data_IF_539164207078
#
_entry.id   IF_539164207078
#
_cell.length_a   1.000
_cell.length_b   1.000
_cell.length_c   1.000
_cell.angle_alpha   90.00
_cell.angle_beta   90.00
_cell.angle_gamma   90.00
#
_symmetry.space_group_name_H-M   'P 1'
#
loop_
_entity.id
_entity.type
_entity.pdbx_description
1 polymer ?
#
# COMPACT_ATOMS: atom_id res chain seq x y z
N UNK A 1 8.92 10.88 -2.03
CA UNK A 1 7.59 11.83 -2.40
C UNK A 1 6.08 11.47 -2.42
N UNK A 2 4.97 11.98 -1.55
CA UNK A 2 3.90 11.72 -1.48
C UNK A 2 3.00 12.49 -2.86
N UNK A 3 2.62 11.48 -3.77
CA UNK A 3 1.71 12.36 -4.82
C UNK A 3 0.37 12.91 -4.05
N UNK A 4 0.28 13.79 -4.45
CA UNK A 4 -1.41 14.67 -4.33
C UNK A 4 -2.57 13.71 -4.61
N UNK A 5 -3.33 13.12 -3.92
CA UNK A 5 -4.02 12.18 -4.10
C UNK A 5 -5.26 13.71 -4.37
N UNK A 6 -6.15 12.65 -5.35
CA UNK A 6 -7.31 13.59 -5.79
C UNK A 6 -8.62 12.61 -5.41
N UNK A 7 -9.48 13.39 -4.64
CA UNK A 7 -10.72 12.98 -4.05
C UNK A 7 -11.18 14.18 -5.25
N UNK A 8 -12.39 13.28 -6.19
CA UNK A 8 -13.30 14.49 -6.89
C UNK A 8 -14.28 15.68 -5.99
N UNK A 9 -14.35 14.89 -4.50
CA UNK A 9 -15.28 16.09 -3.55
C UNK A 9 -14.28 16.67 -2.95
N UNK A 10 -12.81 16.65 -3.03
CA UNK A 10 -11.90 17.84 -1.93
C UNK A 10 -12.10 18.71 -2.58
N UNK A 11 -12.60 19.66 -2.40
CA UNK A 11 -12.52 21.32 -2.25
C UNK A 11 -11.33 21.68 -1.41
N UNK A 12 -10.75 20.89 -0.93
CA UNK A 12 -9.48 21.34 0.74
C UNK A 12 -8.49 20.92 0.38
N UNK A 13 -8.18 19.54 -0.88
CA UNK A 13 -6.57 19.15 -1.13
C UNK A 13 -5.94 20.22 -1.52
N UNK A 14 -4.81 20.36 -1.12
CA UNK A 14 -3.63 21.49 -1.67
C UNK A 14 -2.73 20.95 -2.25
N UNK A 15 -3.48 19.72 -2.88
CA UNK A 15 -2.28 19.01 -3.65
C UNK A 15 -2.32 19.74 -5.08
N UNK A 16 -1.31 19.73 -5.97
CA UNK A 16 -1.59 19.91 -7.26
C UNK A 16 -1.94 18.52 -7.98
N UNK A 17 -3.00 19.13 -8.80
CA UNK A 17 -3.81 17.89 -9.53
C UNK A 17 -2.94 17.53 -11.00
N UNK A 18 -2.80 16.24 -11.36
CA UNK A 18 -1.50 15.67 -12.47
C UNK A 18 -2.78 14.25 -12.94
N UNK A 19 -2.32 14.23 -14.24
CA UNK A 19 -2.74 13.31 -14.92
C UNK A 19 -1.92 12.22 -15.18
N UNK A 20 -2.00 10.59 -15.33
CA UNK A 20 -1.44 9.75 -15.45
C UNK A 20 -0.05 10.41 -15.71
N UNK A 21 -0.30 10.55 -17.29
CA UNK A 21 0.50 11.18 -18.73
C UNK A 21 1.56 12.06 -17.80
N UNK A 22 1.31 13.31 -16.79
CA UNK A 22 2.03 14.24 -16.77
C UNK A 22 2.55 14.07 -15.81
N UNK A 23 1.88 12.80 -14.42
CA UNK A 23 3.21 12.40 -13.55
C UNK A 23 4.21 11.33 -13.95
N UNK A 24 3.76 10.54 -15.42
CA UNK A 24 4.39 10.02 -15.47
C UNK A 24 5.83 10.67 -16.42
N UNK A 25 5.92 11.86 -17.08
CA UNK A 25 7.02 12.27 -17.05
C UNK A 25 7.50 13.18 -16.66
N UNK A 26 7.16 13.35 -15.17
CA UNK A 26 7.86 14.20 -14.06
C UNK A 26 8.63 13.36 -13.24
N UNK A 27 8.05 11.78 -13.16
CA UNK A 27 8.93 10.32 -12.59
C UNK A 27 9.97 10.19 -13.67
N UNK A 28 9.40 10.05 -14.96
CA UNK A 28 10.03 9.83 -15.47
C UNK A 28 11.85 11.03 -16.09
N UNK A 29 11.95 11.83 -16.14
CA UNK A 29 12.63 12.51 -15.35
C UNK A 29 13.85 12.30 -14.18
N UNK A 30 13.66 12.07 -13.48
CA UNK A 30 14.30 11.40 -12.19
C UNK A 30 15.39 9.86 -12.89
N UNK A 31 14.95 8.97 -14.03
CA UNK A 31 15.08 7.83 -14.81
C UNK A 31 16.90 7.70 -14.26
N UNK A 32 17.40 8.78 -14.92
CA UNK A 32 18.96 8.91 -14.70
C UNK A 32 19.58 8.04 -12.96
N UNK A 33 18.64 8.77 -12.37
CA UNK A 33 19.27 8.80 -10.87
C UNK A 33 18.30 7.44 -10.32
N UNK A 34 17.50 6.59 -10.60
CA UNK A 34 17.48 5.03 -10.28
C UNK A 34 18.58 4.15 -10.88
N UNK A 35 18.78 3.38 -9.90
CA UNK A 35 19.34 2.27 -9.81
C UNK A 35 18.68 1.05 -10.52
N UNK A 36 19.72 -0.48 -11.01
CA UNK A 36 19.04 -1.30 -11.12
C UNK A 36 17.62 -1.79 -11.10
N UNK A 37 17.25 -1.26 -9.61
CA UNK A 37 16.07 -1.40 -9.37
C UNK A 37 15.20 -0.43 -9.08
N UNK A 38 15.81 0.42 -9.38
CA UNK A 38 14.98 1.84 -9.39
C UNK A 38 12.82 1.97 -10.27
N UNK A 39 12.17 2.57 -9.39
CA UNK A 39 11.42 2.63 -10.03
C UNK A 39 10.41 3.90 -9.57
N UNK A 40 8.91 3.60 -9.49
CA UNK A 40 7.88 4.56 -9.15
C UNK A 40 7.30 3.97 -7.84
N UNK A 41 7.10 4.82 -6.47
CA UNK A 41 6.30 4.44 -5.53
C UNK A 41 5.64 5.49 -4.89
N UNK A 42 4.19 4.69 -5.16
CA UNK A 42 3.21 5.66 -5.37
C UNK A 42 2.72 5.38 -3.46
N UNK A 43 2.60 6.87 -2.92
CA UNK A 43 2.49 6.51 -1.11
C UNK A 43 2.06 8.19 -0.63
N UNK A 44 1.39 8.08 0.68
CA UNK A 44 1.47 9.24 0.97
C UNK A 44 -0.29 9.33 1.19
N UNK A 45 -1.16 9.78 1.77
CA UNK A 45 -2.17 9.69 2.24
C UNK A 45 -2.98 8.10 2.13
N UNK A 46 -4.01 7.75 1.37
CA UNK A 46 -4.32 6.41 1.09
C UNK A 46 -4.33 6.10 -0.47
N UNK A 47 -3.07 5.78 -1.11
CA UNK A 47 -3.49 5.63 -2.52
C UNK A 47 -4.56 4.78 -3.08
N UNK A 48 -4.97 3.96 -2.15
CA UNK A 48 -5.81 2.93 -2.60
C UNK A 48 -7.30 3.66 -2.90
N UNK A 49 -7.64 5.04 -2.26
CA UNK A 49 -8.91 5.63 -2.43
C UNK A 49 -8.74 6.17 -3.97
N UNK A 50 -7.98 6.13 -4.62
CA UNK A 50 -7.68 6.88 -6.01
C UNK A 50 -7.36 6.16 -7.26
N UNK A 51 -8.26 4.10 -7.25
CA UNK A 51 -7.70 2.95 -7.55
C UNK A 51 -8.03 3.17 -9.07
N UNK A 52 -9.05 3.97 -9.62
CA UNK A 52 -8.40 4.45 -10.97
C UNK A 52 -7.55 4.95 -11.60
N UNK A 53 -6.88 6.13 -11.15
CA UNK A 53 -5.67 6.74 -11.39
C UNK A 53 -4.95 5.55 -11.35
N UNK A 54 -4.52 5.37 -9.98
CA UNK A 54 -3.55 4.27 -10.27
C UNK A 54 -3.46 3.11 -11.10
N UNK A 55 -4.32 2.41 -11.39
CA UNK A 55 -4.36 1.42 -12.66
C UNK A 55 -3.99 1.80 -13.70
N UNK A 56 -4.17 3.26 -13.75
CA UNK A 56 -3.64 4.45 -15.87
C UNK A 56 -2.49 4.68 -15.02
N UNK A 57 -1.98 4.85 -14.12
CA UNK A 57 -0.42 5.34 -13.88
C UNK A 57 0.24 4.33 -14.20
N UNK A 58 0.04 2.77 -12.98
CA UNK A 58 1.02 1.60 -13.42
C UNK A 58 1.11 0.91 -14.46
N UNK A 59 -0.02 0.93 -14.83
CA UNK A 59 -0.35 0.43 -16.42
C UNK A 59 0.50 0.91 -17.43
N UNK A 60 0.45 2.64 -17.24
CA UNK A 60 1.74 3.05 -18.32
C UNK A 60 2.83 3.05 -17.96
N UNK A 61 3.58 3.16 -16.77
CA UNK A 61 4.60 2.82 -15.99
C UNK A 61 5.07 1.64 -16.66
N UNK A 62 4.10 0.35 -16.85
CA UNK A 62 4.57 -0.85 -17.02
C UNK A 62 5.24 -0.75 -18.48
N UNK A 63 4.21 -0.28 -19.37
CA UNK A 63 4.57 -0.03 -20.67
C UNK A 63 5.75 0.48 -21.16
N UNK A 64 6.60 1.20 -19.94
CA UNK A 64 7.57 1.92 -20.37
C UNK A 64 9.13 0.98 -19.40
N UNK A 65 8.41 -0.10 -18.87
CA UNK A 65 9.40 -1.27 -18.45
C UNK A 65 10.09 -0.75 -16.86
N UNK A 66 8.97 0.21 -16.21
CA UNK A 66 9.67 0.95 -15.18
C UNK A 66 8.76 0.00 -13.64
N UNK A 67 9.50 -0.29 -12.80
CA UNK A 67 9.02 -1.12 -11.39
C UNK A 67 8.04 -0.25 -11.00
N UNK A 68 7.03 -0.49 -10.39
CA UNK A 68 5.79 -0.08 -10.32
C UNK A 68 5.72 -0.32 -8.33
N UNK A 69 5.74 0.11 -7.15
CA UNK A 69 5.63 -0.22 -5.84
C UNK A 69 4.43 0.76 -5.42
N UNK A 70 3.20 -0.13 -4.59
CA UNK A 70 2.20 0.87 -3.96
C UNK A 70 2.53 1.02 -2.66
N UNK A 71 2.72 1.84 -1.99
CA UNK A 71 2.76 1.85 -0.37
C UNK A 71 1.53 2.35 0.06
N UNK A 72 0.84 1.16 1.14
CA UNK A 72 -0.61 1.15 1.65
C UNK A 72 -1.40 0.97 2.86
N UNK A 73 -2.27 1.21 3.31
CA UNK A 73 -2.19 0.45 4.63
C UNK A 73 -3.34 -0.39 4.41
N UNK A 74 -3.91 -0.68 3.06
CA UNK A 74 -4.65 -1.80 2.73
C UNK A 74 -6.61 -1.22 3.58
N UNK A 75 -6.54 -0.52 4.11
CA UNK A 75 -7.85 -0.06 4.86
C UNK A 75 -9.21 0.07 3.55
N UNK A 76 -9.11 0.74 2.59
CA UNK A 76 -10.11 0.53 1.64
C UNK A 76 -10.34 -0.37 0.71
N UNK A 77 -9.72 -1.76 0.82
CA UNK A 77 -9.52 -3.10 0.33
C UNK A 77 -11.53 -3.51 0.56
N UNK A 78 -11.87 -4.11 -0.17
CA UNK A 78 -12.58 -4.67 0.10
C UNK A 78 -13.03 -6.05 -0.82
N UNK A 79 -13.59 -7.12 -1.14
CA UNK A 79 -13.99 -7.90 -2.26
C UNK A 79 -15.57 -7.51 -2.94
N UNK A 80 -15.97 -6.62 -2.51
CA UNK A 80 -17.59 -5.76 -3.23
C UNK A 80 -16.62 -5.48 -4.02
N UNK A 81 -17.93 -5.85 -4.93
CA UNK A 81 -17.62 -5.26 -6.72
C UNK A 81 -18.19 -4.12 -6.57
N UNK A 82 -17.55 -3.11 -7.71
CA UNK A 82 -16.83 -2.64 -8.90
C UNK A 82 -15.22 -2.75 -7.89
N UNK A 83 -15.36 -2.49 -7.02
CA UNK A 83 -13.63 -2.14 -6.42
C UNK A 83 -12.76 -3.44 -6.14
N UNK A 84 -13.17 -4.90 -5.93
CA UNK A 84 -12.81 -6.06 -6.24
C UNK A 84 -11.97 -6.23 -7.45
N UNK A 85 -12.43 -6.21 -8.53
CA UNK A 85 -12.09 -6.08 -9.82
C UNK A 85 -10.88 -5.09 -10.29
N UNK A 86 -11.19 -3.64 -9.64
CA UNK A 86 -10.12 -3.00 -10.02
C UNK A 86 -8.96 -3.05 -9.20
N UNK A 87 -9.08 -3.56 -8.02
CA UNK A 87 -7.93 -4.02 -7.06
C UNK A 87 -7.35 -5.61 -7.69
N UNK A 88 -7.85 -6.25 -8.32
CA UNK A 88 -7.52 -6.68 -9.13
C UNK A 88 -6.35 -6.92 -10.44
N UNK A 89 -7.34 -5.96 -11.12
CA UNK A 89 -6.47 -5.24 -11.93
C UNK A 89 -5.54 -3.87 -11.98
N UNK A 90 -5.09 -3.72 -10.74
CA UNK A 90 -4.33 -3.02 -10.20
C UNK A 90 -2.95 -3.51 -9.68
N UNK A 91 -3.38 -4.79 -9.23
CA UNK A 91 -2.26 -5.75 -9.13
C UNK A 91 -1.54 -6.57 -9.76
N UNK A 92 -2.44 -6.65 -11.38
CA UNK A 92 -1.26 -7.12 -12.32
C UNK A 92 -0.34 -5.86 -12.75
N UNK A 93 -0.38 -4.98 -12.27
CA UNK A 93 0.41 -4.01 -12.23
C UNK A 93 1.45 -3.31 -11.39
N UNK A 94 1.28 -3.98 -10.71
CA UNK A 94 1.76 -3.67 -9.44
C UNK A 94 3.02 -4.57 -8.81
N UNK A 95 4.63 -4.23 -8.79
CA UNK A 95 5.44 -5.07 -8.67
C UNK A 95 5.72 -5.65 -7.47
N UNK A 96 5.36 -4.48 -6.42
CA UNK A 96 5.75 -4.64 -5.05
C UNK A 96 4.48 -3.92 -4.10
N UNK A 97 4.00 -4.11 -3.13
CA UNK A 97 3.63 -3.70 -1.74
C UNK A 97 3.87 -3.70 -0.88
N UNK A 98 4.03 -2.35 -0.47
CA UNK A 98 4.40 -2.07 1.08
C UNK A 98 3.22 -1.42 1.91
N UNK A 99 2.86 -2.99 2.70
CA UNK A 99 2.19 -2.97 3.41
C UNK A 99 1.89 -2.70 4.91
N UNK A 100 1.05 -2.18 5.58
CA UNK A 100 1.46 -1.40 6.93
C UNK A 100 0.25 -2.37 7.69
N UNK A 101 0.35 -3.07 8.84
CA UNK A 101 -0.01 -3.80 9.58
C UNK A 101 0.17 -2.84 10.97
N UNK A 102 -1.06 -2.07 11.29
CA UNK A 102 -0.86 -0.96 12.60
C UNK A 102 -1.00 -1.64 13.76
N UNK A 103 -2.07 -2.50 13.78
CA UNK A 103 -2.26 -3.28 15.05
C UNK A 103 -2.63 -4.79 14.58
N UNK A 104 -2.26 -6.15 14.99
CA UNK A 104 -2.33 -7.51 14.79
C UNK A 104 -4.27 -7.77 15.20
N UNK A 105 -4.46 -7.12 16.51
CA UNK A 105 -5.69 -7.38 17.16
C UNK A 105 -6.69 -5.68 16.63
N UNK A 106 -7.79 -6.72 16.57
CA UNK A 106 -9.04 -5.53 15.45
C UNK A 106 -9.35 -4.87 16.77
N UNK A 107 -9.57 -5.17 18.02
CA UNK A 107 -10.23 -4.14 18.64
C UNK A 107 -8.93 -3.08 19.13
N UNK A 108 -7.81 -3.69 19.15
CA UNK A 108 -6.94 -2.35 19.18
C UNK A 108 -6.72 -1.37 18.18
N UNK A 109 -6.70 -2.13 16.92
CA UNK A 109 -6.66 -1.23 15.30
C UNK A 109 -7.76 -0.03 15.95
N UNK A 110 -8.93 -0.73 15.58
CA UNK A 110 -9.78 0.21 15.87
C UNK A 110 -9.59 1.49 16.95
N UNK A 111 -9.12 1.45 18.17
CA UNK A 111 -8.43 2.18 18.82
C UNK A 111 -7.74 3.06 18.30
N UNK A 112 -7.01 2.64 17.59
CA UNK A 112 -5.19 3.26 17.31
C UNK A 112 -5.38 3.86 15.97
N UNK A 113 -6.98 3.53 15.16
CA UNK A 113 -6.63 4.02 13.41
C UNK A 113 -8.21 4.32 13.24
N UNK A 114 -9.27 3.92 14.43
CA UNK A 114 -10.35 4.41 14.09
C UNK A 114 -11.12 3.14 12.91
N UNK A 115 -10.56 2.03 12.47
CA UNK A 115 -10.90 1.12 11.22
C UNK A 115 -10.74 -0.03 11.99
N UNK A 116 -11.38 -1.10 11.23
CA UNK A 116 -11.13 -2.78 11.58
C UNK A 116 -9.59 -2.97 10.77
N UNK A 117 -8.92 -3.98 11.24
CA UNK A 117 -8.01 -5.00 10.87
C UNK A 117 -8.72 -5.64 9.74
N UNK A 118 -9.56 -5.88 9.54
CA UNK A 118 -10.01 -7.59 9.30
C UNK A 118 -9.83 -7.36 7.69
N UNK A 119 -10.30 -6.82 7.25
CA UNK A 119 -10.00 -6.43 5.58
C UNK A 119 -8.77 -6.02 5.22
N UNK A 120 -7.69 -5.52 6.05
CA UNK A 120 -6.25 -5.08 5.67
C UNK A 120 -5.81 -7.12 5.69
N UNK A 121 -6.04 -7.63 6.56
CA UNK A 121 -5.56 -8.99 6.61
C UNK A 121 -5.90 -9.64 6.09
N UNK A 122 -7.54 -9.66 5.23
CA UNK A 122 -7.74 -10.43 4.23
C UNK A 122 -6.96 -9.85 2.93
N UNK A 123 -6.88 -8.86 2.76
CA UNK A 123 -5.97 -8.30 1.73
C UNK A 123 -4.19 -8.95 1.97
N UNK A 124 -4.06 -8.72 2.63
CA UNK A 124 -2.62 -9.77 2.90
C UNK A 124 -2.77 -11.20 2.64
N UNK A 125 -3.90 -11.98 2.81
CA UNK A 125 -4.03 -13.37 2.31
C UNK A 125 -4.41 -13.38 0.88
N UNK A 126 -4.80 -12.28 0.27
CA UNK A 126 -4.95 -12.56 -1.04
C UNK A 126 -3.60 -12.08 -2.25
N UNK A 127 -3.16 -10.98 -1.29
CA UNK A 127 -1.75 -11.06 -2.42
C UNK A 127 -0.53 -12.06 -1.94
N UNK A 128 -1.19 -12.88 -0.84
CA UNK A 128 -0.70 -14.24 -0.43
C UNK A 128 -0.76 -15.17 -1.98
N UNK A 129 -1.78 -15.60 -1.72
CA UNK A 129 -2.81 -16.41 -2.98
C UNK A 129 -2.36 -15.93 -4.20
N UNK A 130 -2.16 -14.74 -4.53
CA UNK A 130 -1.39 -14.67 -6.07
C UNK A 130 -0.36 -14.52 -5.93
N UNK A 131 0.72 -14.77 -4.93
CA UNK A 131 2.50 -14.63 -5.19
C UNK A 131 2.38 -13.25 -5.42
N UNK A 132 1.89 -12.28 -5.28
CA UNK A 132 2.29 -10.88 -4.73
C UNK A 132 3.61 -10.35 -4.37
N UNK A 133 4.76 -9.76 -4.09
CA UNK A 133 5.54 -9.59 -3.37
C UNK A 133 5.08 -8.51 -2.79
N UNK A 134 5.45 -8.80 -1.59
CA UNK A 134 5.09 -7.75 -0.29
C UNK A 134 6.06 -7.37 0.99
N UNK A 135 6.09 -6.18 1.32
CA UNK A 135 7.38 -5.83 2.29
C UNK A 135 6.26 -5.60 3.57
N UNK A 136 6.27 -5.96 4.66
CA UNK A 136 5.05 -5.41 5.55
C UNK A 136 6.13 -5.17 6.95
N UNK A 137 5.22 -3.27 6.87
CA UNK A 137 5.83 -2.78 8.00
C UNK A 137 4.68 -2.88 9.22
N UNK A 138 5.40 -2.56 10.18
CA UNK A 138 5.17 -2.36 11.38
C UNK A 138 6.11 -1.28 12.21
N UNK A 139 4.63 -0.48 12.48
CA UNK A 139 5.21 0.74 13.98
C UNK A 139 4.80 0.29 14.96
N UNK A 140 5.58 0.37 15.92
CA UNK A 140 5.84 0.02 17.53
C UNK A 140 4.85 1.17 18.40
N UNK A 141 4.18 1.05 18.33
CA UNK A 141 3.07 2.33 19.32
C UNK A 141 3.64 2.15 20.54
N UNK A 142 4.17 2.60 21.87
CA UNK A 142 4.62 2.15 23.17
C UNK A 142 3.31 2.69 23.43
N UNK A 143 2.95 1.19 24.82
CA UNK A 143 1.73 0.89 25.55
C UNK A 143 0.68 0.73 24.71
N UNK A 144 0.57 0.39 23.13
CA UNK A 144 -0.68 0.12 22.45
C UNK A 144 0.05 -1.11 21.57
N UNK A 145 0.66 -0.66 20.53
CA UNK A 145 1.17 -2.26 20.17
C UNK A 145 2.43 -3.00 20.14
N UNK A 146 3.38 -2.36 20.99
CA UNK A 146 4.57 -2.83 21.38
C UNK A 146 4.79 -4.14 22.59
N UNK A 147 3.43 -4.48 23.33
CA UNK A 147 3.30 -5.72 23.82
C UNK A 147 3.52 -7.46 22.85
N UNK A 148 4.39 -7.58 23.71
CA UNK A 148 4.80 -9.21 23.18
C UNK A 148 4.04 -10.46 22.88
N UNK A 149 3.13 -9.98 23.52
CA UNK A 149 1.95 -11.28 22.62
C UNK A 149 1.39 -10.61 21.54
N UNK A 150 1.49 -9.28 21.20
CA UNK A 150 0.49 -8.82 20.08
C UNK A 150 1.68 -9.30 18.64
N UNK A 151 2.86 -8.87 19.44
CA UNK A 151 4.39 -9.24 18.45
C UNK A 151 4.23 -10.73 18.07
N UNK A 152 3.99 -11.94 18.83
CA UNK A 152 4.02 -12.86 18.34
C UNK A 152 2.71 -13.44 17.64
N UNK A 153 1.21 -12.93 17.52
CA UNK A 153 0.21 -13.01 16.99
C UNK A 153 0.39 -12.36 15.45
N UNK A 154 1.41 -11.36 15.66
CA UNK A 154 1.65 -10.64 14.10
C UNK A 154 2.73 -11.21 13.45
N UNK A 155 3.59 -12.08 13.90
CA UNK A 155 4.66 -12.91 13.50
C UNK A 155 3.87 -14.42 13.73
N UNK A 156 3.14 -14.76 13.54
CA UNK A 156 1.96 -15.84 13.43
C UNK A 156 1.48 -15.21 12.41
N UNK A 157 0.53 -14.92 12.29
CA UNK A 157 0.08 -14.53 11.05
C UNK A 157 0.88 -13.99 9.89
N UNK A 158 2.09 -13.62 9.79
CA UNK A 158 3.33 -13.09 8.61
C UNK A 158 3.54 -14.53 8.55
N UNK A 159 3.77 -15.47 9.37
CA UNK A 159 4.35 -17.02 8.66
C UNK A 159 3.06 -17.54 8.00
N UNK A 160 1.90 -16.83 8.18
CA UNK A 160 1.29 -17.65 7.22
C UNK A 160 1.03 -17.91 5.60
N UNK A 161 1.99 -15.97 5.45
CA UNK A 161 2.07 -15.69 4.06
C UNK A 161 3.18 -15.85 3.24
N UNK A 162 2.77 -16.41 2.40
CA UNK A 162 3.72 -17.06 1.47
C UNK A 162 4.77 -15.72 0.51
N UNK A 163 4.27 -14.84 0.47
CA UNK A 163 4.74 -14.03 -0.62
C UNK A 163 5.40 -12.68 0.39
N UNK A 164 5.71 -13.19 1.58
CA UNK A 164 6.63 -11.89 2.41
C UNK A 164 7.72 -11.80 2.34
N UNK A 165 8.55 -10.71 1.17
CA UNK A 165 9.83 -10.80 0.73
C UNK A 165 10.76 -10.02 2.06
N UNK A 166 10.31 -9.04 3.10
CA UNK A 166 10.72 -8.02 4.01
C UNK A 166 9.73 -8.31 5.23
N UNK A 167 10.08 -7.71 7.02
CA UNK A 167 9.19 -7.41 7.63
C UNK A 167 10.30 -5.99 8.22
N UNK A 168 9.99 -5.25 8.26
CA UNK A 168 10.03 -3.63 8.81
C UNK A 168 9.50 -3.51 10.27
N UNK A 169 9.85 -3.40 11.45
CA UNK A 169 9.49 -2.95 12.38
C UNK A 169 10.21 -1.96 13.44
N UNK A 170 9.61 -1.01 12.84
CA UNK A 170 9.65 0.84 13.41
C UNK A 170 9.76 1.13 14.55
N UNK A 171 10.57 1.93 14.86
CA UNK A 171 10.06 2.61 16.42
C UNK A 171 9.10 4.17 15.75
N UNK A 172 8.32 4.06 16.72
CA UNK A 172 7.37 5.14 16.58
C UNK A 172 8.50 6.42 17.21
N UNK A 173 8.07 8.14 16.63
CA UNK A 173 8.60 8.84 16.36
C UNK A 173 7.67 10.44 16.57
#
# INVERSE_FOLDING_TARGET
HSFPTRRSSDLMSKGTPYTAEELLKKAIAYRPYWKSEGGITVSGGEPLLQIDFLIDFFKKAKKLGINTTLDTSGNPFTTEEPYYSKWKELMRYTDLLLLDIKHIDDEQHKILTGHTNVNILQMARELSDMGKPVWIRHVLVPQRSDYDEYLYRLADFIKTLKNVKRVEVLPYH
#
